data_IF_119803393817
#
_entry.id   IF_119803393817
#
_cell.length_a   1.000
_cell.length_b   1.000
_cell.length_c   1.000
_cell.angle_alpha   90.00
_cell.angle_beta   90.00
_cell.angle_gamma   90.00
#
_symmetry.space_group_name_H-M   'P 1'
#
loop_
_entity.id
_entity.type
_entity.pdbx_description
1 polymer ?
#
# COMPACT_ATOMS: atom_id res chain seq x y z
N UNK A 1 -3.21 5.31 6.95
CA UNK A 1 -2.71 3.69 6.29
C UNK A 1 -1.14 3.29 5.86
N UNK A 2 -0.27 2.84 6.50
CA UNK A 2 0.81 2.62 5.94
C UNK A 2 0.72 1.74 4.51
N UNK A 3 1.50 1.97 3.94
CA UNK A 3 1.95 1.09 2.52
C UNK A 3 2.08 -0.39 2.76
N UNK A 4 2.79 -0.48 3.84
CA UNK A 4 2.94 -1.55 4.27
C UNK A 4 1.78 -2.50 4.50
N UNK A 5 0.67 -1.66 5.04
CA UNK A 5 -0.80 -2.40 5.29
C UNK A 5 -1.34 -2.93 3.82
N UNK A 6 -1.41 -1.89 3.10
CA UNK A 6 -2.19 -2.07 1.88
C UNK A 6 -1.58 -3.17 1.49
N UNK A 7 -0.20 -3.56 1.20
CA UNK A 7 0.38 -4.66 0.58
C UNK A 7 0.08 -5.89 1.22
N UNK A 8 -0.52 -5.74 2.68
CA UNK A 8 -1.03 -7.26 3.65
C UNK A 8 -2.15 -7.35 3.67
N UNK A 9 -2.92 -6.62 2.99
CA UNK A 9 -4.76 -6.34 2.45
C UNK A 9 -5.15 -6.70 1.29
N UNK A 10 -6.20 -8.06 1.27
CA UNK A 10 -6.79 -8.55 0.45
C UNK A 10 -8.48 -8.14 0.92
N UNK A 11 -8.80 -8.25 -0.56
CA UNK A 11 -10.72 -8.12 -0.69
C UNK A 11 -11.25 -9.23 0.11
N UNK A 12 -11.85 -9.33 0.98
CA UNK A 12 -13.10 -10.29 1.56
C UNK A 12 -13.85 -10.94 0.98
N UNK A 13 -13.74 -10.71 -0.49
CA UNK A 13 -15.05 -11.14 -1.54
C UNK A 13 -15.09 -12.67 -1.94
N UNK A 14 -16.21 -13.25 -1.67
CA UNK A 14 -16.82 -14.40 -1.89
C UNK A 14 -16.42 -14.68 -3.11
N UNK A 15 -15.32 -15.76 -3.58
CA UNK A 15 -14.87 -15.64 -5.23
C UNK A 15 -13.74 -15.34 -5.48
N UNK A 16 -13.61 -14.28 -5.48
CA UNK A 16 -11.95 -13.64 -5.81
C UNK A 16 -10.99 -14.64 -5.06
N UNK A 17 -9.72 -15.06 -5.84
CA UNK A 17 -8.65 -15.63 -5.61
C UNK A 17 -7.84 -14.91 -4.53
N UNK A 18 -7.96 -14.33 -4.06
CA UNK A 18 -6.88 -13.63 -2.37
C UNK A 18 -6.41 -12.70 -3.24
N UNK A 19 -7.17 -11.54 -4.07
CA UNK A 19 -6.63 -10.48 -5.07
C UNK A 19 -6.21 -9.47 -4.06
N UNK A 20 -5.21 -8.86 -4.66
CA UNK A 20 -5.13 -8.13 -3.59
C UNK A 20 -5.90 -6.13 -3.79
N UNK A 21 -5.85 -5.75 -2.95
CA UNK A 21 -6.74 -4.32 -3.55
C UNK A 21 -5.55 -3.28 -3.83
N UNK A 22 -5.66 -2.42 -4.74
CA UNK A 22 -5.32 -1.49 -5.97
C UNK A 22 -5.39 -0.07 -5.07
N UNK A 23 -4.65 1.29 -5.06
CA UNK A 23 -4.81 2.20 -4.69
C UNK A 23 -5.93 3.48 -5.70
N UNK A 24 -6.78 3.56 -5.94
CA UNK A 24 -7.52 3.73 -6.63
C UNK A 24 -7.76 5.66 -6.80
N UNK A 25 -8.07 6.17 -5.33
CA UNK A 25 -8.02 7.47 -5.16
C UNK A 25 -7.09 8.08 -3.90
N UNK A 26 -6.11 8.20 -4.34
CA UNK A 26 -5.84 9.09 -3.26
C UNK A 26 -6.03 10.36 -2.63
N UNK A 27 -6.15 11.21 -1.62
CA UNK A 27 -6.57 12.31 -1.67
C UNK A 27 -5.74 12.65 -0.33
N UNK A 28 -5.98 11.93 0.24
CA UNK A 28 -4.50 12.81 1.53
C UNK A 28 -3.85 11.92 1.87
N UNK A 29 -2.19 12.58 2.22
CA UNK A 29 -1.09 11.61 1.87
C UNK A 29 0.06 12.19 3.48
N UNK A 30 0.05 11.62 4.32
CA UNK A 30 1.38 12.29 5.55
C UNK A 30 2.38 11.89 5.06
N UNK A 31 3.55 12.69 5.29
CA UNK A 31 4.82 11.39 5.98
C UNK A 31 5.26 11.36 6.78
N UNK A 32 5.32 10.36 7.42
CA UNK A 32 5.85 10.05 8.95
C UNK A 32 7.38 9.92 9.04
N UNK A 33 8.29 10.49 9.69
CA UNK A 33 10.07 9.96 9.48
C UNK A 33 9.90 8.55 10.15
N UNK A 34 10.64 7.67 9.87
CA UNK A 34 10.76 6.52 10.77
C UNK A 34 11.88 5.79 10.57
N UNK A 35 12.77 5.44 11.46
CA UNK A 35 14.21 5.15 11.39
C UNK A 35 14.67 4.00 10.66
N UNK A 36 15.43 4.04 9.50
CA UNK A 36 15.63 2.79 8.32
C UNK A 36 16.02 1.72 9.49
N UNK A 37 15.39 0.87 9.31
CA UNK A 37 15.93 -0.81 9.88
C UNK A 37 15.87 -1.62 8.99
N UNK A 38 17.14 -1.95 8.57
CA UNK A 38 17.91 -2.56 6.98
C UNK A 38 17.41 -4.15 7.21
N UNK A 39 17.19 -4.82 8.24
CA UNK A 39 17.16 -6.23 8.91
C UNK A 39 15.51 -6.52 8.89
N UNK A 40 14.89 -5.22 9.19
CA UNK A 40 13.26 -5.35 8.96
C UNK A 40 12.72 -5.47 7.25
N UNK A 41 13.12 -4.49 6.56
CA UNK A 41 12.95 -4.78 5.03
C UNK A 41 13.51 -5.35 4.30
N UNK A 42 14.59 -5.91 4.73
CA UNK A 42 15.24 -7.46 3.78
C UNK A 42 14.54 -8.79 4.29
N UNK A 43 13.76 -8.83 5.22
CA UNK A 43 12.80 -9.54 5.79
C UNK A 43 11.48 -9.71 5.26
N UNK A 44 10.99 -8.61 4.75
CA UNK A 44 9.97 -8.18 4.09
C UNK A 44 9.59 -8.04 2.69
N UNK A 45 11.02 -7.82 1.86
CA UNK A 45 11.01 -8.27 0.61
C UNK A 45 10.39 -9.36 0.07
N UNK A 46 10.42 -10.94 0.39
CA UNK A 46 10.22 -11.96 -0.01
C UNK A 46 9.08 -11.93 0.27
N UNK A 47 8.02 -11.14 1.18
CA UNK A 47 6.75 -11.34 1.21
C UNK A 47 5.92 -10.14 0.84
N UNK A 48 6.49 -8.95 0.33
CA UNK A 48 5.34 -8.07 -0.84
C UNK A 48 5.27 -8.02 -1.84
N UNK A 49 4.01 -7.91 -1.97
CA UNK A 49 3.64 -8.31 -3.58
C UNK A 49 4.16 -7.08 -4.40
N UNK A 50 5.14 -7.20 -4.94
CA UNK A 50 5.67 -5.93 -5.79
C UNK A 50 5.17 -5.21 -6.47
N UNK A 51 3.61 -5.76 -7.50
CA UNK A 51 2.79 -5.23 -8.18
C UNK A 51 2.57 -4.15 -7.96
N UNK A 52 1.34 -4.40 -6.40
CA UNK A 52 0.48 -3.69 -5.64
C UNK A 52 1.03 -2.55 -5.36
N UNK A 53 2.59 -2.76 -4.65
CA UNK A 53 3.68 -1.64 -4.11
C UNK A 53 3.95 -0.96 -5.03
N UNK A 54 4.45 -1.20 -6.36
CA UNK A 54 4.91 -0.65 -7.48
C UNK A 54 3.52 0.60 -8.09
N UNK A 55 2.31 0.31 -8.41
CA UNK A 55 1.13 0.74 -8.40
C UNK A 55 0.44 2.15 -7.67
N UNK A 56 0.32 1.28 -6.26
CA UNK A 56 0.40 2.30 -5.54
C UNK A 56 1.39 3.34 -5.15
N UNK A 57 3.04 3.03 -5.04
CA UNK A 57 4.07 3.56 -5.30
C UNK A 57 3.32 4.99 -6.86
N UNK A 58 3.65 4.06 -7.77
CA UNK A 58 2.74 5.43 -9.02
C UNK A 58 2.22 6.52 -8.78
N UNK A 59 0.82 5.96 -7.93
CA UNK A 59 -0.11 6.82 -7.79
C UNK A 59 -0.58 7.57 -6.52
N UNK A 60 0.78 7.44 -5.94
CA UNK A 60 1.60 8.35 -4.92
C UNK A 60 2.51 9.44 -5.62
N UNK A 61 3.13 9.21 -6.47
CA UNK A 61 3.70 10.43 -7.39
C UNK A 61 5.46 9.90 -7.29
N UNK A 62 5.79 8.27 -6.07
CA UNK A 62 6.62 7.81 -5.82
C UNK A 62 7.34 6.19 -7.21
N UNK A 63 8.07 7.41 -7.92
CA UNK A 63 8.28 6.62 -9.46
C UNK A 63 8.55 4.96 -9.36
N UNK A 64 8.99 4.16 -10.47
CA UNK A 64 9.12 2.98 -10.60
C UNK A 64 10.40 2.20 -10.22
N UNK A 65 11.40 3.22 -9.72
CA UNK A 65 12.64 2.80 -9.48
C UNK A 65 12.87 2.55 -7.76
N UNK A 66 12.81 1.62 -7.15
CA UNK A 66 13.36 1.67 -5.52
C UNK A 66 14.06 1.24 -5.08
N UNK A 67 15.37 1.87 -4.88
CA UNK A 67 16.02 0.89 -4.33
C UNK A 67 15.78 1.08 -2.51
N UNK A 68 16.52 -0.02 -2.35
CA UNK A 68 16.36 -0.56 -0.86
C UNK A 68 15.51 0.65 0.45
N UNK A 69 16.53 1.96 0.21
CA UNK A 69 16.39 2.81 0.83
C UNK A 69 14.74 3.44 0.95
N UNK A 70 14.00 3.83 -0.61
CA UNK A 70 13.59 4.38 -0.90
C UNK A 70 12.05 3.35 -0.89
N UNK A 71 12.56 1.46 -1.13
CA UNK A 71 11.48 0.54 -0.50
C UNK A 71 11.07 1.13 0.89
N UNK A 72 12.06 1.05 2.14
CA UNK A 72 11.84 1.63 3.46
C UNK A 72 11.00 3.25 3.49
N UNK A 73 10.97 4.04 2.70
CA UNK A 73 10.41 4.92 2.92
C UNK A 73 9.24 4.82 2.76
N UNK A 74 8.99 4.90 1.01
CA UNK A 74 7.17 4.24 0.61
C UNK A 74 6.36 2.97 1.85
N UNK A 75 7.51 2.04 2.07
CA UNK A 75 6.56 1.40 3.49
C UNK A 75 6.20 1.89 4.63
N UNK A 76 7.33 2.63 5.28
CA UNK A 76 6.95 2.58 6.91
C UNK A 76 6.55 4.26 6.95
N UNK A 77 7.21 5.03 6.07
CA UNK A 77 6.54 6.73 6.21
C UNK A 77 5.62 7.36 4.99
N UNK A 78 5.36 6.70 4.37
CA UNK A 78 4.38 6.86 3.54
C UNK A 78 2.75 6.37 3.81
N UNK A 79 2.04 7.43 4.53
CA UNK A 79 1.11 6.81 5.53
C UNK A 79 -0.55 7.79 4.44
N UNK A 80 -1.58 6.80 4.04
CA UNK A 80 -2.64 7.39 3.56
C UNK A 80 -3.49 7.74 4.71
N UNK A 81 -3.80 9.25 4.88
CA UNK A 81 -5.28 9.55 5.39
C UNK A 81 -6.40 9.53 4.87
N UNK A 82 -6.47 9.99 3.97
CA UNK A 82 -8.07 9.89 3.17
C UNK A 82 -7.59 9.36 1.86
N UNK A 83 -9.02 8.13 1.72
CA UNK A 83 -8.81 7.63 0.01
C UNK A 83 -9.22 6.86 -0.16
N UNK A 84 -9.40 5.85 -1.39
CA UNK A 84 -9.99 4.67 -1.27
C UNK A 84 -9.35 2.95 -2.23
N UNK A 85 -9.51 1.98 -1.42
CA UNK A 85 -8.54 1.13 -2.47
C UNK A 85 -10.04 0.23 -3.00
N UNK A 86 -9.34 -0.01 -4.39
CA UNK A 86 -10.28 -0.58 -5.38
C UNK A 86 -9.67 -2.20 -5.54
N UNK A 87 -10.96 -3.23 -5.32
CA UNK A 87 -10.66 -4.57 -6.37
C UNK A 87 -10.52 -4.91 -7.62
N UNK A 88 -9.59 -5.07 -8.25
CA UNK A 88 -9.67 -5.04 -9.40
C UNK A 88 -10.42 -6.40 -10.19
N UNK A 89 -10.66 -7.04 -9.28
CA UNK A 89 -11.60 -8.38 -10.05
C UNK A 89 -13.26 -7.66 -9.94
N UNK A 90 -13.49 -7.24 -9.05
CA UNK A 90 -15.00 -6.96 -8.40
C UNK A 90 -15.35 -5.57 -8.90
N UNK A 91 -14.17 -4.72 -8.55
CA UNK A 91 -14.59 -3.14 -9.11
C UNK A 91 -14.84 -2.68 -7.62
N UNK A 92 -15.23 -3.28 -6.57
CA UNK A 92 -15.76 -3.00 -5.63
C UNK A 92 -14.56 -1.54 -4.79
N UNK A 93 -15.08 -0.65 -4.08
CA UNK A 93 -14.35 0.63 -3.61
C UNK A 93 -14.65 0.64 -1.82
N UNK A 94 -13.51 0.36 -1.18
CA UNK A 94 -12.88 0.26 0.24
C UNK A 94 -12.74 1.56 0.77
N UNK A 95 -13.49 2.48 1.04
CA UNK A 95 -13.11 4.12 1.30
C UNK A 95 -11.95 3.80 2.89
N UNK A 96 -10.80 4.82 3.10
CA UNK A 96 -9.95 5.01 3.86
C UNK A 96 -10.56 6.27 4.50
N UNK A 97 -10.64 6.49 5.75
CA UNK A 97 -11.19 7.32 6.48
C UNK A 97 -10.11 7.94 7.66
N UNK A 98 -9.67 8.81 8.10
CA UNK A 98 -8.66 8.61 9.00
C UNK A 98 -7.70 7.50 8.92
N UNK A 99 -7.43 7.27 7.83
CA UNK A 99 -6.39 5.84 7.85
C UNK A 99 -6.63 4.81 8.31
N UNK A 100 -7.72 4.54 8.68
CA UNK A 100 -8.47 3.23 8.48
C UNK A 100 -9.52 2.61 7.09
N UNK A 101 -8.72 1.33 6.97
CA UNK A 101 -9.47 1.12 5.63
C UNK A 101 -11.34 0.34 6.47
N UNK A 102 -11.90 1.10 5.78
CA UNK A 102 -13.35 -0.35 5.95
C UNK A 102 -13.21 -1.08 4.70
N UNK A 103 -13.34 -2.19 4.94
CA UNK A 103 -13.22 -3.31 4.33
C UNK A 103 -14.49 -4.47 4.44
#
# INVERSE_FOLDING_TARGET
>A
MKLLMHNMLRAPLPGSSGDFVCSSSVEEVKLSSVDLNQDFVTRMIPKLEWEALLEAAESLGHGSDLPLKKVHSVLLEVELIEGALKCPESGTEFPITRGIPNM
#
